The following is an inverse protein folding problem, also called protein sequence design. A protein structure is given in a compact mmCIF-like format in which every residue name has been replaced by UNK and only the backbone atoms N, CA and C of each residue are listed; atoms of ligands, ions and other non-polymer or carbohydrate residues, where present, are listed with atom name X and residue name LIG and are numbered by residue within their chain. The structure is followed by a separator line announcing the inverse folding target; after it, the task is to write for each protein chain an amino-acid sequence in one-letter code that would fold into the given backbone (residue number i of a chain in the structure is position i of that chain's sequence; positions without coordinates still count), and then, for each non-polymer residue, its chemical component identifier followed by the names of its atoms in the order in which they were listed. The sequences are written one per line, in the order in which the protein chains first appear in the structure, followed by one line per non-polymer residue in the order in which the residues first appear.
data_IF_821917461415
#
_entry.id   IF_821917461415
#
_cell.length_a   1.000
_cell.length_b   1.000
_cell.length_c   1.000
_cell.angle_alpha   90.00
_cell.angle_beta   90.00
_cell.angle_gamma   90.00
#
_symmetry.space_group_name_H-M   'P 1'
#
loop_
_entity.id
_entity.type
_entity.pdbx_description
1 polymer ?
#
# COMPACT_ATOMS: atom_id res chain seq x y z
N UNK A 1 -17.00 -11.39 17.84
CA UNK A 1 -16.01 -11.34 19.00
C UNK A 1 -14.60 -10.59 18.65
N UNK A 2 -14.10 -10.23 19.77
CA UNK A 2 -12.72 -8.74 19.87
C UNK A 2 -11.93 -9.71 20.37
N UNK A 3 -10.88 -10.32 19.69
CA UNK A 3 -9.91 -10.75 20.68
C UNK A 3 -8.43 -9.95 20.29
N UNK A 4 -8.06 -9.47 21.80
CA UNK A 4 -7.27 -8.71 21.95
C UNK A 4 -5.38 -8.99 22.15
N UNK A 5 -4.61 -8.16 21.14
CA UNK A 5 -3.14 -7.82 21.62
C UNK A 5 -2.65 -8.22 22.86
N UNK A 6 -1.79 -8.85 23.04
CA UNK A 6 -0.57 -8.96 23.72
C UNK A 6 0.48 -9.92 23.41
N UNK A 7 2.08 -9.15 23.93
CA UNK A 7 3.02 -9.95 23.56
C UNK A 7 3.88 -11.22 22.84
N UNK A 8 4.84 -10.91 22.51
CA UNK A 8 6.10 -10.95 23.64
C UNK A 8 7.26 -10.71 22.47
N UNK A 9 8.50 -10.25 23.34
CA UNK A 9 9.93 -9.45 22.54
C UNK A 9 10.70 -10.84 23.57
N UNK A 10 11.43 -11.42 22.12
CA UNK A 10 12.45 -12.31 22.32
C UNK A 10 13.75 -11.68 22.40
N UNK A 11 14.67 -10.87 22.99
CA UNK A 11 16.32 -10.53 22.52
C UNK A 11 17.10 -11.72 22.56
N UNK A 12 18.01 -11.74 21.68
CA UNK A 12 18.94 -13.20 21.93
C UNK A 12 20.19 -12.08 21.44
N UNK A 13 21.26 -11.79 21.93
CA UNK A 13 22.63 -11.24 22.17
C UNK A 13 23.17 -12.03 22.07
N UNK A 14 23.95 -12.19 21.08
CA UNK A 14 25.62 -13.04 21.45
C UNK A 14 26.82 -12.26 20.25
N UNK A 15 27.57 -11.69 20.65
CA UNK A 15 28.72 -11.22 20.00
C UNK A 15 29.97 -11.67 19.68
N UNK A 16 30.68 -11.30 18.84
CA UNK A 16 31.69 -11.15 18.19
C UNK A 16 32.12 -11.44 17.18
N UNK A 17 33.52 -10.15 16.54
CA UNK A 17 33.63 -9.79 14.95
C UNK A 17 34.25 -10.48 14.03
N UNK A 18 34.43 -10.15 12.59
CA UNK A 18 35.31 -10.15 11.58
C UNK A 18 35.41 -9.37 10.77
N UNK A 19 36.17 -8.22 10.83
CA UNK A 19 36.30 -7.32 10.03
C UNK A 19 37.24 -8.20 8.66
N UNK A 20 36.51 -8.02 7.69
CA UNK A 20 36.51 -7.97 6.01
C UNK A 20 35.89 -6.80 5.05
N UNK A 21 37.48 -6.43 4.95
CA UNK A 21 37.33 -4.91 4.11
C UNK A 21 36.79 -5.53 2.73
N UNK A 22 35.04 -4.91 2.77
CA UNK A 22 34.68 -4.93 1.60
C UNK A 22 34.40 -3.61 0.92
N UNK A 23 35.26 -2.92 -0.34
CA UNK A 23 35.10 -1.92 -0.92
C UNK A 23 33.66 -2.15 -1.84
N UNK A 24 32.69 -2.03 -1.58
CA UNK A 24 31.49 -2.23 -2.53
C UNK A 24 31.16 -0.59 -2.79
N UNK A 25 31.21 -0.57 -3.97
CA UNK A 25 30.67 0.33 -4.71
C UNK A 25 29.44 1.20 -4.57
N UNK A 26 29.03 2.51 -4.03
CA UNK A 26 27.92 3.11 -3.78
C UNK A 26 27.44 3.54 -4.81
N UNK A 27 26.22 2.56 -5.05
CA UNK A 27 25.06 2.70 -5.66
C UNK A 27 24.49 3.67 -4.93
N UNK A 28 24.32 4.62 -5.75
CA UNK A 28 23.10 5.72 -5.19
C UNK A 28 21.36 4.90 -5.49
N UNK A 29 21.10 4.19 -3.96
CA UNK A 29 19.95 4.18 -3.98
C UNK A 29 19.12 5.17 -4.60
N UNK A 30 18.68 5.83 -5.36
CA UNK A 30 18.21 6.56 -6.47
C UNK A 30 16.61 6.41 -5.90
N UNK A 31 15.60 6.50 -5.19
CA UNK A 31 14.68 6.77 -4.65
C UNK A 31 14.02 5.27 -4.67
N UNK A 32 13.56 4.72 -3.60
CA UNK A 32 12.66 4.31 -3.41
C UNK A 32 11.61 5.25 -2.93
N UNK A 33 10.71 5.10 -3.76
CA UNK A 33 9.59 5.86 -4.49
C UNK A 33 8.76 6.07 -3.17
N UNK A 34 8.88 7.32 -2.36
CA UNK A 34 8.52 7.01 -1.02
C UNK A 34 6.54 7.36 -1.83
N UNK A 35 6.02 6.79 -1.62
CA UNK A 35 5.08 6.57 -2.50
C UNK A 35 3.87 6.41 -0.97
N UNK A 36 3.73 7.67 -0.84
CA UNK A 36 1.95 7.55 -0.70
C UNK A 36 2.03 6.83 1.22
N UNK A 37 2.98 6.90 2.02
CA UNK A 37 2.64 7.05 3.59
C UNK A 37 2.51 8.33 4.14
N UNK A 38 2.72 9.89 3.13
CA UNK A 38 2.43 11.26 3.80
C UNK A 38 1.33 11.73 3.78
N UNK A 39 0.42 10.87 2.27
CA UNK A 39 -0.90 10.99 2.95
C UNK A 39 -1.82 10.86 4.30
N UNK A 40 -1.41 9.88 4.59
CA UNK A 40 -1.56 9.44 6.09
C UNK A 40 -1.42 10.27 7.18
N UNK A 41 -0.32 11.03 7.16
CA UNK A 41 0.32 12.32 7.94
C UNK A 41 -1.07 13.12 7.86
N UNK A 42 -0.94 13.67 6.31
CA UNK A 42 -1.92 14.94 6.03
C UNK A 42 -2.42 14.38 5.73
N UNK A 43 -3.87 14.38 6.65
CA UNK A 43 -5.39 14.00 6.29
C UNK A 43 -6.11 14.19 5.32
N UNK A 44 -6.88 12.87 4.72
CA UNK A 44 -7.07 13.20 2.89
C UNK A 44 -7.65 14.14 3.07
N UNK A 45 -7.99 14.60 2.20
CA UNK A 45 -8.33 15.97 0.85
C UNK A 45 -9.64 15.04 0.73
N UNK A 46 -11.07 15.64 0.16
CA UNK A 46 -12.09 14.95 -0.74
C UNK A 46 -11.98 14.84 -1.85
N UNK A 47 -10.95 15.17 -2.16
CA UNK A 47 -10.84 15.65 -3.68
C UNK A 47 -9.88 14.20 -4.18
N UNK A 48 -8.87 13.54 -3.10
CA UNK A 48 -8.23 12.42 -2.70
C UNK A 48 -8.97 10.84 -2.72
N UNK A 49 -9.82 11.50 -2.09
CA UNK A 49 -10.83 9.98 -0.84
C UNK A 49 -11.81 9.78 -2.77
N UNK A 50 -12.28 10.93 -3.52
CA UNK A 50 -12.94 10.28 -4.56
C UNK A 50 -11.48 10.06 -5.82
N UNK A 51 -10.66 10.28 -5.87
CA UNK A 51 -9.87 10.01 -6.90
C UNK A 51 -9.49 8.72 -6.25
N UNK A 52 -9.12 8.08 -5.00
CA UNK A 52 -9.04 6.35 -4.65
C UNK A 52 -10.06 5.74 -5.00
N UNK A 53 -11.62 6.09 -5.19
CA UNK A 53 -12.86 5.13 -4.98
C UNK A 53 -12.90 5.19 -6.68
N UNK A 54 -13.11 6.24 -7.42
CA UNK A 54 -12.42 6.06 -8.48
C UNK A 54 -11.52 4.57 -9.11
N UNK A 55 -10.36 4.87 -8.67
CA UNK A 55 -9.80 3.81 -8.75
C UNK A 55 -10.03 2.59 -8.35
N UNK A 56 -10.30 2.09 -7.18
CA UNK A 56 -11.69 0.87 -6.66
C UNK A 56 -12.03 0.66 -7.47
N UNK A 57 -13.18 1.35 -7.94
CA UNK A 57 -14.18 0.73 -8.53
C UNK A 57 -13.42 0.38 -10.34
N UNK A 58 -13.06 1.07 -10.65
CA UNK A 58 -12.16 1.04 -12.06
C UNK A 58 -11.42 -0.48 -12.08
N UNK A 59 -10.80 -0.89 -10.89
CA UNK A 59 -10.30 -2.17 -10.59
C UNK A 59 -11.19 -3.44 -10.41
N UNK A 60 -12.29 -3.37 -10.31
CA UNK A 60 -13.71 -3.91 -10.05
C UNK A 60 -13.87 -4.37 -8.20
N UNK A 61 -13.12 -4.01 -7.47
CA UNK A 61 -13.58 -4.35 -6.17
C UNK A 61 -14.78 -3.45 -5.49
N UNK A 62 -15.85 -3.08 -6.15
CA UNK A 62 -17.44 -2.96 -5.43
C UNK A 62 -17.48 -3.79 -6.00
N UNK A 63 -17.50 -5.09 -6.82
CA UNK A 63 -18.39 -5.96 -6.98
C UNK A 63 -18.61 -7.45 -6.06
N UNK A 64 -17.18 -7.05 -5.47
CA UNK A 64 -17.27 -7.75 -4.11
C UNK A 64 -17.98 -7.34 -2.44
N UNK A 65 -17.74 -6.29 -3.06
CA UNK A 65 -18.72 -5.44 -1.63
C UNK A 65 -20.30 -5.39 -1.87
N UNK A 66 -20.88 -5.57 -2.99
CA UNK A 66 -22.32 -5.21 -3.87
C UNK A 66 -23.20 -6.19 -3.14
N UNK A 67 -22.61 -7.41 -2.47
CA UNK A 67 -23.48 -8.66 -1.84
C UNK A 67 -23.38 -8.82 -0.29
N UNK A 68 -24.39 -9.10 0.40
CA UNK A 68 -24.72 -9.31 1.69
C UNK A 68 -23.39 -10.04 2.29
N UNK A 69 -22.55 -10.96 1.83
CA UNK A 69 -21.75 -11.56 2.33
C UNK A 69 -20.52 -10.87 2.29
N UNK A 70 -19.53 -11.25 3.16
CA UNK A 70 -17.83 -10.85 3.31
C UNK A 70 -17.52 -11.05 1.82
N UNK A 71 -16.58 -10.17 1.09
CA UNK A 71 -15.76 -11.39 0.43
C UNK A 71 -14.54 -11.91 0.55
N UNK A 72 -14.73 -12.74 -0.42
CA UNK A 72 -13.41 -13.87 0.17
C UNK A 72 -12.04 -13.12 -0.38
N UNK A 73 -11.26 -12.86 0.61
CA UNK A 73 -9.84 -11.83 0.53
C UNK A 73 -9.02 -13.18 0.06
N UNK A 74 -8.88 -14.27 -0.02
CA UNK A 74 -8.15 -15.36 -0.38
C UNK A 74 -8.41 -15.87 -1.80
N UNK A 75 -9.39 -15.30 -2.26
CA UNK A 75 -9.45 -15.93 -3.60
C UNK A 75 -8.78 -15.14 -4.57
N UNK A 76 -8.84 -16.06 -5.99
CA UNK A 76 -7.74 -15.64 -7.01
C UNK A 76 -8.22 -14.06 -7.76
N UNK A 77 -9.61 -14.08 -7.55
CA UNK A 77 -10.21 -13.30 -8.17
C UNK A 77 -9.96 -11.73 -7.40
N UNK A 78 -10.23 -11.85 -6.03
CA UNK A 78 -10.22 -10.65 -4.99
C UNK A 78 -8.47 -10.06 -5.38
N UNK A 79 -7.30 -11.12 -4.91
CA UNK A 79 -5.97 -10.78 -5.37
C UNK A 79 -5.62 -10.14 -6.65
N UNK A 80 -6.45 -10.69 -7.92
CA UNK A 80 -6.42 -9.81 -9.28
C UNK A 80 -6.61 -8.48 -9.36
N UNK A 81 -7.97 -7.93 -8.92
CA UNK A 81 -8.80 -6.99 -8.31
C UNK A 81 -7.84 -5.69 -7.80
N UNK A 82 -7.04 -6.19 -6.61
CA UNK A 82 -6.77 -5.94 -5.79
C UNK A 82 -5.11 -5.53 -6.38
N UNK A 83 -4.52 -6.65 -7.00
CA UNK A 83 -3.54 -5.49 -7.90
C UNK A 83 -3.41 -4.66 -8.16
N UNK A 84 -4.50 -5.04 -9.54
CA UNK A 84 -4.87 -3.87 -10.35
C UNK A 84 -5.16 -2.47 -9.95
N UNK A 85 -5.82 -2.54 -8.80
CA UNK A 85 -6.23 -1.26 -8.26
C UNK A 85 -4.98 -0.50 -7.43
N UNK A 86 -3.79 -1.43 -6.69
CA UNK A 86 -2.58 -0.95 -6.36
C UNK A 86 -1.73 -0.36 -7.71
N UNK A 87 -1.68 -0.98 -8.61
CA UNK A 87 -1.15 0.01 -9.79
C UNK A 87 -1.58 0.76 -10.47
N UNK A 88 -3.49 0.90 -10.48
CA UNK A 88 -4.06 2.43 -11.13
C UNK A 88 -3.65 3.17 -9.75
N UNK A 89 -3.79 3.13 -8.50
CA UNK A 89 -3.46 4.06 -7.40
C UNK A 89 -2.09 4.55 -7.64
N UNK A 90 -0.73 3.86 -7.92
CA UNK A 90 0.03 4.31 -8.52
C UNK A 90 0.52 5.03 -9.30
N UNK A 91 -0.37 4.69 -10.18
CA UNK A 91 -0.32 4.86 -11.58
C UNK A 91 -0.53 6.68 -12.09
N UNK A 92 -0.77 7.42 -13.50
CA UNK A 92 -0.69 8.47 -13.59
C UNK A 92 -2.63 8.41 -13.59
N UNK A 93 -3.12 7.99 -13.88
CA UNK A 93 -4.32 7.47 -13.62
C UNK A 93 -4.96 8.14 -12.56
N UNK A 94 -4.45 8.10 -11.52
CA UNK A 94 -4.65 8.33 -9.97
C UNK A 94 -4.68 10.38 -9.72
N UNK A 95 -3.31 10.41 -10.64
CA UNK A 95 -3.42 11.60 -10.82
C UNK A 95 -4.21 12.41 -11.57
N UNK A 96 -4.58 11.94 -12.91
CA UNK A 96 -5.29 12.69 -13.64
C UNK A 96 -6.89 13.12 -13.07
N UNK A 97 -6.91 11.84 -12.41
CA UNK A 97 -8.75 12.41 -11.98
C UNK A 97 -8.43 12.92 -10.35
N UNK A 98 -7.18 12.84 -9.85
CA UNK A 98 -7.08 13.67 -9.10
C UNK A 98 -7.16 15.70 -9.52
N UNK A 99 -6.26 15.92 -10.64
CA UNK A 99 -6.23 16.92 -11.46
C UNK A 99 -7.71 17.48 -11.63
N UNK A 100 -8.55 16.30 -12.47
CA UNK A 100 -9.82 16.38 -12.53
C UNK A 100 -10.70 17.03 -11.35
N UNK A 101 -10.67 16.37 -10.47
CA UNK A 101 -11.40 16.56 -8.74
C UNK A 101 -11.47 18.40 -8.11
N UNK A 102 -9.53 18.76 -8.86
CA UNK A 102 -9.49 19.91 -7.96
C UNK A 102 -9.54 21.12 -8.88
N UNK A 103 -10.09 20.72 -10.01
CA UNK A 103 -10.31 21.87 -11.15
C UNK A 103 -12.20 22.35 -10.90
#
# INVERSE_FOLDING_TARGET
MKISLKMLSAAVLVAAPLSYLSAQPTTPVGAIGTADSTSAERGLTRAEVRADLAMWKRAGMDEFWNKSETPDFYSREYKRAYAEYVRLRKGGEYQQELDRLKR
#
